data_IF_155493028605
#
_entry.id   IF_155493028605
#
_cell.length_a   1.000
_cell.length_b   1.000
_cell.length_c   1.000
_cell.angle_alpha   90.00
_cell.angle_beta   90.00
_cell.angle_gamma   90.00
#
_symmetry.space_group_name_H-M   'P 1'
#
loop_
_entity.id
_entity.type
_entity.pdbx_description
1 polymer ?
#
# COMPACT_ATOMS: atom_id res chain seq x y z
N UNK A 1 -19.12 -76.10 -38.58
CA UNK A 1 -20.38 -76.05 -37.54
C UNK A 1 -19.73 -75.81 -36.28
N UNK A 2 -20.58 -75.00 -35.60
CA UNK A 2 -19.90 -73.98 -34.26
C UNK A 2 -19.61 -75.35 -33.09
N UNK A 3 -19.18 -74.94 -31.95
CA UNK A 3 -19.31 -74.47 -30.87
C UNK A 3 -18.36 -73.85 -30.14
N UNK A 4 -18.08 -73.24 -29.41
CA UNK A 4 -16.62 -72.74 -28.29
C UNK A 4 -17.33 -73.44 -26.83
N UNK A 5 -16.28 -73.00 -25.65
CA UNK A 5 -16.16 -72.49 -24.80
C UNK A 5 -14.70 -72.57 -24.41
N UNK A 6 -14.03 -71.36 -23.67
CA UNK A 6 -13.96 -70.50 -22.75
C UNK A 6 -13.31 -70.96 -21.49
N UNK A 7 -12.45 -70.23 -21.29
CA UNK A 7 -12.11 -70.59 -19.62
C UNK A 7 -10.70 -69.93 -19.68
N UNK A 8 -10.19 -68.89 -18.95
CA UNK A 8 -9.90 -68.11 -17.64
C UNK A 8 -9.39 -68.65 -16.87
N UNK A 9 -8.27 -68.36 -15.61
CA UNK A 9 -7.93 -66.58 -15.13
C UNK A 9 -6.41 -67.13 -14.61
N UNK A 10 -5.81 -66.10 -14.82
CA UNK A 10 -5.49 -65.30 -13.47
C UNK A 10 -4.38 -64.24 -14.09
N UNK A 11 -4.52 -62.65 -13.49
CA UNK A 11 -3.23 -61.85 -13.77
C UNK A 11 -1.58 -62.38 -13.31
N UNK A 12 -0.64 -61.35 -14.16
CA UNK A 12 0.33 -61.30 -13.32
C UNK A 12 -0.02 -59.90 -13.17
N UNK A 13 0.43 -59.18 -11.68
CA UNK A 13 0.06 -57.65 -11.05
C UNK A 13 1.88 -57.02 -11.50
N UNK A 14 1.92 -56.08 -12.36
CA UNK A 14 3.02 -55.18 -11.89
C UNK A 14 1.92 -53.53 -11.78
N UNK A 15 2.38 -52.94 -11.13
CA UNK A 15 1.70 -51.48 -11.00
C UNK A 15 1.85 -50.75 -11.95
N UNK A 16 1.32 -50.43 -12.89
CA UNK A 16 1.45 -49.02 -13.78
C UNK A 16 1.84 -47.55 -12.87
N UNK A 17 3.53 -47.99 -12.03
CA UNK A 17 3.91 -46.99 -11.97
C UNK A 17 3.18 -45.57 -12.75
N UNK A 18 2.78 -44.32 -11.87
CA UNK A 18 2.61 -43.15 -13.08
C UNK A 18 4.11 -42.57 -12.80
N UNK A 19 4.20 -43.12 -13.94
CA UNK A 19 5.93 -41.92 -14.53
C UNK A 19 5.31 -40.88 -14.95
N UNK A 20 5.83 -39.73 -13.34
CA UNK A 20 5.44 -38.27 -13.93
C UNK A 20 6.26 -38.36 -14.34
N UNK A 21 5.54 -37.87 -15.67
CA UNK A 21 6.73 -37.68 -16.84
C UNK A 21 7.04 -36.05 -16.75
N UNK A 22 8.74 -35.93 -16.08
CA UNK A 22 9.16 -34.60 -15.98
C UNK A 22 9.26 -33.73 -16.98
N UNK A 23 8.42 -33.45 -17.77
CA UNK A 23 8.63 -32.29 -18.71
C UNK A 23 9.16 -31.32 -18.91
N UNK A 24 10.38 -31.60 -19.34
CA UNK A 24 11.68 -30.72 -19.27
C UNK A 24 10.81 -29.16 -19.88
N UNK A 25 10.98 -28.10 -19.36
CA UNK A 25 10.26 -26.77 -19.79
C UNK A 25 11.81 -26.68 -20.88
N UNK A 26 10.68 -26.47 -22.13
CA UNK A 26 11.63 -25.95 -23.21
C UNK A 26 12.48 -24.78 -23.42
N UNK A 27 13.38 -24.48 -23.10
CA UNK A 27 14.17 -23.40 -23.49
C UNK A 27 13.89 -22.39 -25.11
N UNK A 28 12.75 -23.07 -25.81
CA UNK A 28 12.05 -22.13 -26.85
C UNK A 28 11.08 -21.34 -25.81
N UNK A 29 10.42 -22.22 -24.63
CA UNK A 29 9.26 -21.50 -23.83
C UNK A 29 10.28 -20.60 -22.99
N UNK A 30 10.72 -20.62 -22.68
CA UNK A 30 11.97 -19.31 -21.67
C UNK A 30 12.55 -18.60 -22.77
N UNK A 31 13.10 -18.57 -23.62
CA UNK A 31 13.50 -17.46 -24.44
C UNK A 31 12.54 -16.38 -24.80
N UNK A 32 11.48 -16.85 -24.79
CA UNK A 32 10.54 -15.88 -25.13
C UNK A 32 10.70 -14.64 -23.66
N UNK A 33 10.99 -15.12 -22.71
CA UNK A 33 11.39 -14.59 -21.02
C UNK A 33 12.46 -13.69 -21.36
N UNK A 34 13.24 -14.63 -21.54
CA UNK A 34 14.91 -13.98 -21.54
C UNK A 34 14.34 -12.70 -23.00
N UNK A 35 14.36 -11.72 -22.67
CA UNK A 35 14.19 -10.50 -23.76
C UNK A 35 13.37 -9.14 -22.85
N UNK A 36 12.84 -8.90 -21.72
CA UNK A 36 12.28 -7.68 -21.62
C UNK A 36 13.06 -6.69 -21.08
N UNK A 37 13.04 -5.55 -21.41
CA UNK A 37 13.39 -4.40 -20.96
C UNK A 37 12.70 -3.90 -19.40
N UNK A 38 12.78 -4.55 -18.19
CA UNK A 38 12.11 -4.74 -16.88
C UNK A 38 11.59 -6.43 -16.73
N UNK A 39 10.39 -6.20 -15.87
CA UNK A 39 10.01 -7.00 -15.29
C UNK A 39 8.30 -6.39 -15.06
N UNK A 40 7.11 -6.91 -14.72
CA UNK A 40 6.10 -6.88 -15.06
C UNK A 40 5.64 -7.64 -13.99
N UNK A 41 4.76 -7.43 -13.08
CA UNK A 41 4.78 -8.28 -11.99
C UNK A 41 2.80 -7.96 -11.74
N UNK A 42 1.66 -8.69 -12.24
CA UNK A 42 0.40 -8.49 -11.46
C UNK A 42 0.08 -9.41 -10.51
N UNK A 43 -0.20 -8.57 -9.47
CA UNK A 43 -0.58 -9.11 -8.22
C UNK A 43 -2.24 -8.87 -7.49
N UNK A 44 -2.26 -10.00 -6.53
CA UNK A 44 -3.22 -10.05 -6.00
C UNK A 44 -2.65 -10.62 -4.59
N UNK A 45 -2.94 -10.00 -3.54
CA UNK A 45 -2.14 -10.44 -2.46
C UNK A 45 -2.69 -9.18 -1.21
N UNK A 46 -3.04 -10.41 -0.24
CA UNK A 46 -3.32 -9.65 1.27
C UNK A 46 -2.32 -9.72 2.49
N UNK A 47 -2.10 -8.93 3.14
CA UNK A 47 -0.32 -9.32 4.55
C UNK A 47 -1.31 -8.94 5.68
N UNK A 48 -1.20 -10.10 6.68
CA UNK A 48 -1.33 -9.98 7.97
C UNK A 48 -0.36 -10.03 8.75
N UNK A 49 0.31 -9.64 9.97
CA UNK A 49 1.30 -9.39 10.33
C UNK A 49 0.78 -9.40 11.79
N UNK A 50 1.78 -10.72 12.47
CA UNK A 50 1.01 -10.62 13.85
C UNK A 50 1.80 -8.96 14.63
N UNK A 51 2.82 -8.75 14.30
CA UNK A 51 3.36 -8.13 15.22
C UNK A 51 4.68 -6.86 14.30
N UNK A 52 5.03 -5.90 14.69
CA UNK A 52 6.37 -4.92 14.10
C UNK A 52 6.70 -4.28 14.99
N UNK A 53 8.09 -4.74 15.26
CA UNK A 53 8.64 -4.08 17.03
C UNK A 53 9.83 -3.46 16.22
N UNK A 54 9.79 -1.90 17.13
CA UNK A 54 11.21 -1.06 16.87
C UNK A 54 11.29 -0.66 18.19
N UNK A 55 12.59 -1.23 18.36
CA UNK A 55 13.89 -1.39 19.77
C UNK A 55 14.31 -0.28 20.04
N UNK A 56 14.50 0.76 20.86
CA UNK A 56 15.53 1.36 21.67
C UNK A 56 15.20 1.53 23.05
N UNK A 57 16.35 1.10 23.65
CA UNK A 57 16.11 1.09 25.03
C UNK A 57 14.96 0.23 26.07
N UNK A 58 13.81 0.67 25.43
CA UNK A 58 12.18 0.12 25.47
C UNK A 58 12.19 -0.27 23.62
N UNK A 59 10.54 -0.43 23.55
CA UNK A 59 10.22 -0.62 22.13
C UNK A 59 8.90 0.57 21.93
N UNK A 60 8.85 0.25 20.85
CA UNK A 60 7.14 0.80 20.22
C UNK A 60 6.90 -0.84 19.41
N UNK A 61 6.04 -1.35 19.85
CA UNK A 61 5.02 -2.85 19.15
C UNK A 61 3.94 -2.26 18.66
N UNK A 62 3.82 -2.83 17.34
CA UNK A 62 1.81 -2.77 16.65
C UNK A 62 1.66 -3.83 16.32
N UNK A 63 0.84 -3.98 16.59
CA UNK A 63 0.04 -5.58 16.36
C UNK A 63 -0.67 -5.44 15.42
N UNK A 64 -1.53 -6.66 15.28
CA UNK A 64 -1.96 -7.12 14.43
C UNK A 64 -2.32 -6.38 13.03
N UNK A 65 -1.40 -6.09 12.03
CA UNK A 65 -0.99 -5.27 11.19
C UNK A 65 -1.95 -6.26 9.91
N UNK A 66 -2.69 -5.38 9.28
CA UNK A 66 -3.34 -5.63 8.01
C UNK A 66 -3.32 -4.70 7.03
N UNK A 67 -2.64 -5.14 5.92
CA UNK A 67 -2.50 -5.05 4.47
C UNK A 67 -3.31 -5.64 3.77
N UNK A 68 -4.43 -4.86 2.96
CA UNK A 68 -5.30 -5.31 1.87
C UNK A 68 -5.90 -4.57 1.18
N UNK A 69 -7.03 -5.00 0.28
CA UNK A 69 -8.17 -4.19 -0.46
C UNK A 69 -8.85 -3.47 0.91
N UNK A 70 -10.11 -2.79 0.17
CA UNK A 70 -10.64 -1.99 1.48
C UNK A 70 -12.01 -2.74 1.56
N UNK A 71 -12.21 -3.69 0.42
CA UNK A 71 -13.56 -4.69 0.87
C UNK A 71 -14.63 -3.71 0.47
N UNK A 72 -14.90 -2.63 -0.23
CA UNK A 72 -15.67 -1.51 -0.33
C UNK A 72 -16.03 -1.20 -1.52
N UNK A 73 -17.39 -0.51 -1.93
CA UNK A 73 -18.07 -0.17 -3.58
C UNK A 73 -17.72 1.40 -3.18
N UNK A 74 -18.17 1.70 -1.86
CA UNK A 74 -18.93 3.42 -1.26
C UNK A 74 -17.58 4.11 -1.29
N UNK A 75 -16.25 3.99 -1.61
CA UNK A 75 -15.26 4.87 -1.77
C UNK A 75 -15.71 6.32 -2.54
N UNK A 76 -15.35 7.30 -1.96
CA UNK A 76 -15.83 8.62 -2.41
C UNK A 76 -16.85 8.83 -3.64
N UNK A 77 -18.12 8.23 -2.90
CA UNK A 77 -19.50 8.11 -3.34
C UNK A 77 -19.69 9.69 -3.87
N UNK A 78 -19.42 10.39 -3.89
CA UNK A 78 -19.54 11.94 -4.63
C UNK A 78 -19.67 12.45 -5.86
N UNK A 79 -17.61 11.20 -6.02
CA UNK A 79 -16.76 11.52 -6.96
C UNK A 79 -17.72 10.25 -8.35
N UNK A 80 -18.12 9.39 -7.79
CA UNK A 80 -18.24 8.35 -8.83
C UNK A 80 -19.76 9.24 -9.56
N UNK A 81 -20.72 9.41 -8.35
CA UNK A 81 -21.94 10.15 -8.27
C UNK A 81 -22.02 11.14 -9.54
N UNK A 82 -21.25 11.91 -9.44
CA UNK A 82 -20.85 13.42 -10.32
C UNK A 82 -20.59 12.97 -11.45
N UNK A 83 -19.14 11.89 -11.35
CA UNK A 83 -18.96 11.93 -12.71
C UNK A 83 -18.94 10.70 -13.65
N UNK A 84 -19.00 9.75 -12.94
CA UNK A 84 -18.86 8.31 -13.40
C UNK A 84 -20.71 7.70 -13.92
N UNK A 85 -21.28 8.11 -13.97
CA UNK A 85 -23.06 8.13 -13.65
C UNK A 85 -23.74 7.26 -12.76
N UNK A 86 -23.00 7.05 -11.57
CA UNK A 86 -23.02 6.77 -10.60
C UNK A 86 -22.75 5.30 -10.42
N UNK A 87 -21.97 4.93 -11.80
CA UNK A 87 -21.01 3.20 -11.17
C UNK A 87 -20.14 3.82 -10.15
N UNK A 88 -20.21 2.83 -9.09
CA UNK A 88 -18.73 3.13 -8.47
C UNK A 88 -17.17 2.99 -8.51
N UNK A 89 -16.19 3.37 -8.28
CA UNK A 89 -14.92 3.51 -8.73
C UNK A 89 -14.09 1.96 -8.71
N UNK A 90 -14.53 1.57 -7.35
CA UNK A 90 -14.61 -0.30 -7.20
C UNK A 90 -15.75 -0.73 -7.86
N UNK A 91 -15.70 -2.03 -8.73
CA UNK A 91 -16.71 -2.89 -9.25
C UNK A 91 -16.00 -4.61 -8.68
N UNK A 92 -14.67 -4.53 -8.71
CA UNK A 92 -14.42 -5.75 -8.32
C UNK A 92 -14.10 -5.58 -6.48
N UNK A 93 -15.14 -5.59 -5.26
CA UNK A 93 -14.73 -5.90 -4.42
C UNK A 93 -14.14 -6.80 -3.65
N UNK A 94 -12.90 -6.74 -2.82
CA UNK A 94 -11.80 -8.01 -2.32
C UNK A 94 -11.78 -7.03 -0.97
N UNK A 95 -11.02 -7.93 -0.48
CA UNK A 95 -10.37 -8.07 0.62
C UNK A 95 -8.62 -8.14 0.12
N UNK A 96 -8.32 -8.27 -0.85
CA UNK A 96 -7.17 -8.57 -1.59
C UNK A 96 -6.89 -7.16 -2.07
N UNK A 97 -5.17 -7.00 -1.74
CA UNK A 97 -4.78 -6.03 -2.72
C UNK A 97 -4.49 -6.38 -4.04
N UNK A 98 -5.74 -6.05 -4.87
CA UNK A 98 -5.90 -6.46 -6.58
C UNK A 98 -5.47 -5.20 -7.53
N UNK A 99 -6.60 -5.80 -8.47
CA UNK A 99 -6.40 -4.87 -9.82
C UNK A 99 -4.59 -3.77 -9.96
N UNK A 100 -4.08 -4.83 -9.68
CA UNK A 100 -2.92 -3.81 -9.55
C UNK A 100 -1.59 -4.58 -10.49
N UNK A 101 -0.73 -3.47 -11.10
CA UNK A 101 0.57 -4.13 -11.65
C UNK A 101 1.72 -3.26 -11.32
N UNK A 102 2.59 -4.29 -10.94
CA UNK A 102 4.38 -3.54 -10.52
C UNK A 102 4.87 -3.14 -11.81
N UNK A 103 5.30 -3.06 -12.29
CA UNK A 103 6.84 -2.65 -13.06
C UNK A 103 7.90 -2.40 -12.39
N UNK A 104 9.38 -2.86 -12.62
CA UNK A 104 10.02 -3.34 -12.40
C UNK A 104 11.06 -2.39 -13.31
N UNK A 105 12.21 -1.97 -13.54
CA UNK A 105 12.91 -1.52 -14.12
C UNK A 105 14.23 -0.50 -14.32
N UNK A 106 15.05 -0.99 -14.53
CA UNK A 106 16.49 -0.63 -14.57
C UNK A 106 17.52 0.73 -15.42
N UNK A 107 17.19 1.65 -15.18
CA UNK A 107 17.63 2.32 -16.53
C UNK A 107 19.39 2.10 -16.98
N UNK A 108 19.49 2.86 -18.21
CA UNK A 108 20.91 2.77 -19.12
C UNK A 108 21.73 3.50 -17.77
N UNK A 109 21.57 4.60 -17.13
CA UNK A 109 21.96 4.89 -16.06
C UNK A 109 22.41 4.65 -14.71
N UNK A 110 21.40 3.44 -14.41
CA UNK A 110 21.32 2.71 -13.19
C UNK A 110 20.67 2.98 -12.18
N UNK A 111 19.46 3.82 -12.35
CA UNK A 111 18.33 3.96 -11.63
C UNK A 111 17.41 2.87 -11.66
N UNK A 112 17.20 2.11 -10.01
CA UNK A 112 16.05 1.40 -10.31
C UNK A 112 14.48 1.96 -10.49
N UNK A 113 13.56 2.11 -11.40
CA UNK A 113 12.37 2.30 -11.15
C UNK A 113 11.38 1.33 -11.06
N UNK A 114 10.59 1.61 -9.46
CA UNK A 114 9.36 0.55 -9.48
C UNK A 114 7.69 1.60 -9.56
N UNK A 115 7.17 0.62 -10.03
CA UNK A 115 5.68 1.69 -10.15
C UNK A 115 4.92 0.60 -10.85
N UNK A 116 3.79 1.09 -9.32
CA UNK A 116 2.49 0.44 -8.60
C UNK A 116 1.63 1.39 -9.93
N UNK A 117 0.54 0.55 -10.62
CA UNK A 117 -0.60 1.24 -11.30
C UNK A 117 -1.67 0.15 -11.15
N UNK A 118 -3.06 1.02 -11.47
CA UNK A 118 -4.44 -0.27 -11.82
C UNK A 118 -4.07 -0.65 -13.14
N UNK A 119 -4.61 -1.94 -13.56
CA UNK A 119 -4.71 -2.31 -14.54
C UNK A 119 -5.97 -2.37 -15.27
N UNK A 120 -7.22 -1.88 -14.44
CA UNK A 120 -8.05 -1.62 -14.94
C UNK A 120 -8.34 0.19 -15.65
N UNK A 121 -8.59 -0.22 -16.71
CA UNK A 121 -9.36 1.45 -17.26
C UNK A 121 -9.89 2.08 -16.17
N UNK A 122 -9.60 3.34 -15.77
CA UNK A 122 -10.72 4.22 -15.21
C UNK A 122 -11.06 3.45 -13.97
N UNK A 123 -10.20 2.54 -13.43
CA UNK A 123 -10.81 1.82 -12.19
C UNK A 123 -9.20 2.46 -10.80
N UNK A 124 -8.90 2.72 -10.05
CA UNK A 124 -8.04 2.75 -9.35
C UNK A 124 -7.60 1.26 -8.60
N UNK A 125 -7.08 0.97 -7.78
CA UNK A 125 -6.71 0.12 -6.83
C UNK A 125 -6.98 0.88 -5.04
N UNK A 126 -7.87 0.19 -4.33
CA UNK A 126 -8.39 0.67 -3.40
C UNK A 126 -7.46 -0.50 -2.02
N UNK A 127 -7.40 -0.01 -1.19
CA UNK A 127 -6.33 -0.42 0.00
C UNK A 127 -7.13 0.21 1.33
N UNK A 128 -6.92 -1.08 1.93
CA UNK A 128 -6.92 -0.68 3.79
C UNK A 128 -5.79 -1.13 4.98
N UNK A 129 -5.35 -0.25 5.03
CA UNK A 129 -4.48 -0.41 6.31
C UNK A 129 -5.12 -0.25 7.78
N UNK A 130 -4.93 -1.88 8.41
CA UNK A 130 -5.53 -1.71 9.57
C UNK A 130 -4.57 -2.23 10.83
N UNK A 131 -4.48 -1.51 12.10
CA UNK A 131 -3.92 -2.06 13.18
C UNK A 131 -4.69 -2.09 14.36
N UNK A 132 -4.57 -3.52 15.69
CA UNK A 132 -5.30 -3.05 16.95
C UNK A 132 -4.56 -2.28 17.50
N UNK A 133 -3.49 -2.21 18.51
CA UNK A 133 -2.57 -1.35 18.78
C UNK A 133 -1.13 -1.16 18.76
N UNK A 134 -0.93 0.04 18.90
CA UNK A 134 0.41 0.53 18.91
C UNK A 134 1.17 0.96 20.45
N UNK A 135 1.70 0.14 21.19
CA UNK A 135 1.87 0.13 22.40
C UNK A 135 3.36 0.42 22.36
N UNK A 136 3.34 0.84 23.56
CA UNK A 136 5.15 1.74 24.18
C UNK A 136 5.52 0.72 25.32
N UNK A 137 6.21 -0.31 24.76
CA UNK A 137 7.05 -1.27 26.33
C UNK A 137 8.57 -0.77 26.61
N UNK A 138 8.49 -0.76 28.07
CA UNK A 138 9.72 -1.14 28.66
C UNK A 138 10.91 -1.80 28.05
N UNK A 139 11.92 -1.98 28.66
CA UNK A 139 13.29 -2.40 28.21
C UNK A 139 12.89 -4.03 28.59
N UNK A 140 12.04 -4.42 29.31
CA UNK A 140 11.70 -6.00 29.83
C UNK A 140 10.19 -5.97 29.03
N UNK A 141 9.99 -5.80 28.23
CA UNK A 141 8.98 -5.54 27.39
C UNK A 141 7.14 -5.69 27.72
N UNK A 142 7.40 -4.84 28.99
CA UNK A 142 6.19 -5.16 29.89
C UNK A 142 5.51 -3.41 29.10
N UNK A 143 4.25 -3.66 28.77
CA UNK A 143 3.69 -2.34 28.16
C UNK A 143 3.31 -1.19 29.23
N UNK A 144 3.61 -0.20 29.15
CA UNK A 144 3.63 1.08 29.54
C UNK A 144 1.84 2.19 28.80
N UNK A 145 1.98 2.42 28.12
CA UNK A 145 0.59 2.59 27.39
C UNK A 145 0.18 2.62 26.10
N UNK A 146 -1.05 2.44 25.51
CA UNK A 146 -1.27 2.85 24.04
C UNK A 146 -1.48 3.62 23.55
N UNK A 147 0.15 4.15 22.01
CA UNK A 147 -0.50 5.55 21.92
C UNK A 147 -1.23 5.24 20.78
N UNK A 148 -1.32 4.38 19.96
CA UNK A 148 -2.96 4.41 19.30
C UNK A 148 -3.87 2.81 19.07
N UNK A 149 -4.83 3.05 19.48
CA UNK A 149 -5.86 2.05 19.21
C UNK A 149 -6.92 1.77 18.11
N UNK A 150 -7.23 0.87 17.47
CA UNK A 150 -8.26 0.64 16.41
C UNK A 150 -7.53 1.53 14.96
N UNK A 151 -6.83 1.81 14.83
CA UNK A 151 -6.59 2.52 13.89
C UNK A 151 -6.77 1.85 12.13
N UNK A 152 -7.58 2.35 11.20
CA UNK A 152 -8.32 1.65 10.34
C UNK A 152 -7.87 3.01 9.28
N UNK A 153 -7.19 2.49 8.02
CA UNK A 153 -7.20 3.32 6.96
C UNK A 153 -7.79 2.96 5.77
N UNK A 154 -8.55 3.41 5.20
CA UNK A 154 -9.39 3.13 3.59
C UNK A 154 -9.08 4.34 2.92
N UNK A 155 -8.72 3.52 1.45
CA UNK A 155 -8.36 4.88 0.57
C UNK A 155 -7.83 3.52 -0.95
N UNK A 156 -7.76 4.82 -1.85
CA UNK A 156 -7.38 4.08 -3.06
C UNK A 156 -6.48 5.26 -3.74
N UNK A 157 -5.49 4.61 -4.77
CA UNK A 157 -4.69 4.89 -5.34
C UNK A 157 -4.48 4.56 -6.83
N UNK A 158 -4.13 5.87 -7.97
CA UNK A 158 -4.22 5.77 -9.13
C UNK A 158 -2.33 5.64 -9.41
N UNK A 159 -1.81 5.70 -8.80
CA UNK A 159 0.12 6.10 -8.75
C UNK A 159 0.72 5.93 -7.23
N UNK A 160 1.59 4.85 -7.22
CA UNK A 160 2.69 4.81 -6.62
C UNK A 160 3.88 4.02 -7.18
N UNK A 161 5.07 5.92 -7.42
CA UNK A 161 5.98 4.99 -7.71
C UNK A 161 7.13 5.51 -6.96
N UNK A 162 8.60 4.92 -7.43
CA UNK A 162 9.64 4.89 -6.55
C UNK A 162 10.89 4.71 -7.59
N UNK A 163 11.61 6.02 -7.28
CA UNK A 163 13.26 5.52 -8.21
C UNK A 163 14.10 5.59 -7.29
N UNK A 164 15.06 4.73 -7.13
CA UNK A 164 16.23 4.75 -6.15
C UNK A 164 17.19 4.75 -7.11
N UNK A 165 18.05 5.70 -7.04
CA UNK A 165 19.59 5.98 -7.92
C UNK A 165 20.22 7.16 -7.15
N UNK A 166 21.30 7.57 -8.15
CA UNK A 166 22.98 8.42 -7.45
C UNK A 166 22.37 9.92 -8.22
N UNK A 167 21.98 11.14 -7.24
CA UNK A 167 21.86 11.84 -7.22
C UNK A 167 22.66 13.26 -7.12
N UNK A 168 22.87 13.42 -8.34
CA UNK A 168 24.27 14.47 -8.90
C UNK A 168 24.19 15.68 -8.33
N UNK A 169 22.76 16.47 -7.85
CA UNK A 169 22.75 17.95 -7.31
C UNK A 169 23.39 17.07 -5.52
N UNK A 170 22.51 16.23 -5.17
CA UNK A 170 22.48 16.35 -3.86
C UNK A 170 23.86 15.33 -3.27
N UNK A 171 24.90 14.62 -4.43
CA UNK A 171 26.16 13.79 -4.02
C UNK A 171 25.91 12.77 -3.31
N UNK A 172 24.52 11.99 -3.73
CA UNK A 172 24.09 11.03 -2.65
C UNK A 172 23.53 10.20 -3.72
N UNK A 173 23.01 8.64 -2.88
CA UNK A 173 21.56 8.14 -3.04
C UNK A 173 20.26 8.25 -2.97
N UNK A 174 19.64 8.44 -3.72
CA UNK A 174 18.08 9.36 -3.35
C UNK A 174 16.89 7.96 -3.52
N UNK A 175 16.41 7.65 -2.72
CA UNK A 175 14.82 7.27 -3.08
C UNK A 175 13.77 8.80 -3.17
N UNK A 176 13.76 9.02 -4.89
CA UNK A 176 12.50 9.99 -4.70
C UNK A 176 10.66 8.89 -4.42
N UNK A 177 10.02 9.47 -3.96
CA UNK A 177 8.56 8.38 -3.59
C UNK A 177 7.24 9.73 -4.84
N UNK A 178 7.06 9.56 -5.63
CA UNK A 178 5.90 10.13 -6.25
C UNK A 178 4.33 9.43 -6.24
N UNK A 179 3.16 9.64 -5.30
CA UNK A 179 2.20 9.17 -5.20
C UNK A 179 0.55 9.94 -5.33
N UNK A 180 0.06 9.31 -6.11
CA UNK A 180 -1.77 9.84 -6.53
C UNK A 180 -2.47 9.13 -5.38
N UNK A 181 -2.63 9.36 -4.25
CA UNK A 181 -3.58 8.78 -3.67
C UNK A 181 -4.68 9.60 -2.71
N UNK A 182 -5.49 8.62 -2.13
CA UNK A 182 -7.03 9.60 -1.63
C UNK A 182 -7.30 8.68 -0.53
N UNK A 183 -7.24 9.56 0.59
CA UNK A 183 -7.79 8.37 1.67
C UNK A 183 -9.54 9.07 2.04
N UNK A 184 -10.31 8.05 1.66
CA UNK A 184 -11.54 8.21 2.01
C UNK A 184 -12.26 8.19 3.55
N UNK A 185 -11.75 7.57 4.31
CA UNK A 185 -11.97 7.43 5.31
C UNK A 185 -10.86 6.69 6.36
N UNK A 186 -10.53 7.25 7.58
CA UNK A 186 -9.45 7.00 8.36
C UNK A 186 -9.93 7.59 9.92
N UNK A 187 -9.82 6.75 10.85
CA UNK A 187 -9.89 6.41 11.51
C UNK A 187 -9.22 5.87 13.17
N UNK A 188 -8.83 6.67 14.37
CA UNK A 188 -7.72 5.57 15.44
C UNK A 188 -8.37 6.39 16.60
N UNK A 189 -8.07 5.82 17.85
CA UNK A 189 -8.22 6.56 18.95
C UNK A 189 -6.57 6.80 19.91
N UNK A 190 -6.28 7.65 20.60
CA UNK A 190 -4.68 7.77 20.98
C UNK A 190 -4.99 7.73 22.83
N UNK A 191 -5.40 6.63 23.12
CA UNK A 191 -5.66 6.67 24.24
C UNK A 191 -5.46 7.48 25.29
N UNK A 192 -3.88 7.48 25.34
CA UNK A 192 -2.61 8.24 26.10
C UNK A 192 -3.06 9.21 26.44
N UNK A 193 -3.58 10.09 25.19
CA UNK A 193 -4.04 11.79 25.24
C UNK A 193 -5.44 11.62 25.48
N UNK A 194 -6.20 10.69 25.52
CA UNK A 194 -7.95 10.60 25.34
C UNK A 194 -8.37 11.34 23.64
N UNK A 195 -7.73 11.29 23.16
CA UNK A 195 -7.96 11.84 21.64
C UNK A 195 -8.87 10.92 20.94
N UNK A 196 -9.46 11.26 20.05
CA UNK A 196 -9.91 10.21 19.09
C UNK A 196 -9.94 11.06 17.31
N UNK A 197 -10.19 10.06 16.16
CA UNK A 197 -10.16 11.18 15.32
C UNK A 197 -11.07 10.07 14.71
N UNK A 198 -11.86 10.23 14.05
CA UNK A 198 -13.18 9.63 13.15
C UNK A 198 -13.06 10.92 11.77
N UNK A 199 -13.97 10.06 10.64
CA UNK A 199 -13.89 10.34 9.35
C UNK A 199 -12.99 10.98 8.85
N UNK A 200 -11.82 10.94 8.83
CA UNK A 200 -10.04 11.49 8.47
C UNK A 200 -10.79 10.98 6.46
N UNK A 201 -10.72 12.44 5.97
CA UNK A 201 -10.58 12.07 4.52
C UNK A 201 -9.47 13.19 3.80
N UNK A 202 -9.19 12.74 2.83
CA UNK A 202 -7.59 13.67 2.07
C UNK A 202 -7.63 13.02 0.83
N UNK A 203 -8.38 14.31 -0.04
CA UNK A 203 -8.47 14.65 -1.39
C UNK A 203 -7.36 15.34 -1.85
N UNK A 204 -7.87 15.38 -3.10
CA UNK A 204 -6.85 16.94 -4.15
C UNK A 204 -7.89 18.01 -3.86
N UNK A 205 -6.89 19.69 -4.04
CA UNK A 205 -7.33 20.32 -3.58
C UNK A 205 -8.68 21.37 -4.26
N UNK A 206 -9.00 19.80 -5.71
CA UNK A 206 -10.00 20.72 -6.20
C UNK A 206 -11.59 19.72 -6.48
N UNK A 207 -11.25 18.39 -5.74
CA UNK A 207 -12.31 17.72 -5.33
C UNK A 207 -13.95 18.34 -5.16
N UNK A 208 -13.89 19.16 -4.21
CA UNK A 208 -15.22 19.89 -3.65
C UNK A 208 -15.96 20.16 -4.76
N UNK A 209 -15.44 21.00 -5.56
CA UNK A 209 -15.27 21.71 -7.25
C UNK A 209 -15.87 20.45 -7.90
N UNK A 210 -14.77 19.76 -7.93
CA UNK A 210 -14.87 18.81 -9.42
C UNK A 210 -14.64 17.04 -9.23
N UNK A 211 -15.65 16.50 -8.37
CA UNK A 211 -15.36 15.32 -7.67
C UNK A 211 -15.56 14.22 -8.86
N UNK A 212 -14.36 13.39 -8.56
CA UNK A 212 -14.14 12.41 -9.85
C UNK A 212 -12.69 11.65 -9.06
N UNK A 213 -12.49 10.22 -10.01
CA UNK A 213 -11.19 9.42 -9.40
C UNK A 213 -10.48 10.29 -9.68
N UNK A 214 -9.83 11.31 -10.53
CA UNK A 214 -8.77 12.24 -10.92
C UNK A 214 -8.25 13.33 -9.31
N UNK A 215 -9.93 14.06 -8.96
CA UNK A 215 -9.50 14.52 -7.82
C UNK A 215 -9.83 14.10 -6.25
N UNK A 216 -10.04 13.02 -6.46
CA UNK A 216 -10.02 12.05 -5.03
C UNK A 216 -8.69 11.48 -4.61
N UNK A 217 -8.01 11.44 -5.32
CA UNK A 217 -6.16 11.39 -5.31
C UNK A 217 -5.19 12.42 -5.30
N UNK A 218 -4.86 12.90 -4.02
CA UNK A 218 -4.05 13.75 -3.49
C UNK A 218 -2.74 13.20 -4.06
N UNK A 219 -1.57 14.19 -4.94
CA UNK A 219 -0.35 14.20 -5.02
C UNK A 219 0.43 14.42 -3.87
N UNK A 220 1.62 13.22 -3.69
CA UNK A 220 1.97 13.85 -2.86
C UNK A 220 3.92 13.30 -3.15
N UNK A 221 4.48 13.85 -3.07
CA UNK A 221 6.39 14.04 -3.63
C UNK A 221 7.04 14.27 -2.53
N UNK A 222 8.05 13.17 -2.63
CA UNK A 222 9.30 13.42 -1.30
C UNK A 222 10.55 12.93 -1.81
N UNK A 223 11.63 13.42 -1.21
CA UNK A 223 12.96 12.96 -1.49
C UNK A 223 13.38 12.36 -0.47
N UNK A 224 14.05 11.55 -0.63
CA UNK A 224 14.22 10.88 0.73
C UNK A 224 16.05 10.13 1.01
N UNK A 225 17.05 10.57 1.46
CA UNK A 225 18.09 10.12 1.25
C UNK A 225 19.14 10.67 2.54
N UNK A 226 20.39 10.09 2.48
CA UNK A 226 21.27 10.55 3.33
C UNK A 226 21.85 11.98 3.88
N UNK A 227 21.27 12.64 4.42
CA UNK A 227 21.87 14.09 4.91
C UNK A 227 22.22 14.41 6.25
N UNK A 228 22.32 15.95 6.74
CA UNK A 228 22.68 16.33 8.15
C UNK A 228 21.78 17.09 8.59
N UNK A 229 21.72 16.58 9.81
CA UNK A 229 21.29 17.92 10.71
C UNK A 229 21.47 19.05 10.65
N UNK A 230 20.66 19.84 11.67
CA UNK A 230 21.60 21.25 11.98
C UNK A 230 22.60 21.63 12.95
N UNK A 231 23.07 20.26 13.35
CA UNK A 231 24.28 20.71 14.04
C UNK A 231 25.77 19.95 13.47
N UNK A 232 24.98 19.74 11.72
CA UNK A 232 26.62 18.82 11.17
C UNK A 232 26.55 16.93 11.38
N UNK A 233 25.64 16.78 12.61
CA UNK A 233 25.61 15.10 12.49
C UNK A 233 24.57 14.67 11.50
N UNK A 234 24.87 13.20 11.20
CA UNK A 234 24.22 12.31 9.97
C UNK A 234 22.74 12.28 10.59
N UNK A 235 22.11 12.63 9.35
CA UNK A 235 20.76 12.32 9.27
C UNK A 235 19.65 11.80 8.34
N UNK A 236 18.79 11.12 8.31
CA UNK A 236 17.72 10.49 7.29
C UNK A 236 16.83 12.10 6.49
N UNK A 237 17.16 12.32 5.71
CA UNK A 237 16.92 13.46 5.21
C UNK A 237 15.26 13.03 4.60
N UNK A 238 14.31 13.60 4.89
CA UNK A 238 13.33 13.65 3.94
C UNK A 238 13.03 14.97 3.64
N UNK A 239 12.97 15.76 2.46
CA UNK A 239 13.26 17.02 1.26
C UNK A 239 12.44 16.82 0.18
N UNK A 240 11.57 18.21 -0.07
CA UNK A 240 10.73 18.42 -1.64
C UNK A 240 9.31 17.69 -0.99
N UNK A 241 9.05 17.84 -0.05
CA UNK A 241 7.60 17.22 0.69
C UNK A 241 6.84 18.11 0.05
N UNK A 242 6.15 17.75 -1.24
CA UNK A 242 5.18 18.27 -1.54
C UNK A 242 3.46 17.87 -1.51
N UNK A 243 2.55 18.07 -1.57
CA UNK A 243 1.61 18.12 -0.84
C UNK A 243 0.55 19.09 -1.67
N UNK A 244 -0.42 18.80 -2.69
CA UNK A 244 -1.59 19.45 -3.26
C UNK A 244 -3.23 18.84 -2.35
N UNK A 245 -3.96 19.11 -1.59
CA UNK A 245 -4.56 18.59 -0.97
C UNK A 245 -5.54 19.46 0.01
N UNK A 246 -7.20 18.55 -0.09
CA UNK A 246 -8.30 18.92 0.92
C UNK A 246 -8.28 18.09 1.78
N UNK A 247 -7.87 18.57 3.22
CA UNK A 247 -8.52 17.27 4.62
C UNK A 247 -9.88 17.60 5.13
N UNK A 248 -10.45 16.67 5.21
CA UNK A 248 -11.41 16.56 6.14
C UNK A 248 -11.54 15.77 7.63
N UNK A 249 -12.18 16.19 8.76
CA UNK A 249 -12.05 15.69 9.68
C UNK A 249 -13.80 15.52 10.34
N UNK A 250 -13.88 14.19 10.17
CA UNK A 250 -15.72 14.46 10.80
C UNK A 250 -16.09 14.86 12.13
N UNK A 251 -15.37 14.33 12.95
CA UNK A 251 -15.26 14.07 14.37
C UNK A 251 -13.79 14.14 15.42
N UNK A 252 -13.62 15.18 15.71
CA UNK A 252 -12.39 15.27 16.72
C UNK A 252 -12.83 15.26 18.28
N UNK A 253 -12.19 14.26 18.96
CA UNK A 253 -13.32 13.46 20.06
C UNK A 253 -12.11 13.83 21.06
N UNK A 254 -12.37 14.29 22.38
CA UNK A 254 -11.46 14.76 23.36
C UNK A 254 -12.25 13.82 24.99
N UNK A 255 -11.88 12.88 25.63
CA UNK A 255 -12.98 12.24 26.53
C UNK A 255 -14.03 11.70 25.97
N UNK A 256 -13.59 10.81 25.22
CA UNK A 256 -14.95 10.17 24.32
C UNK A 256 -16.27 11.00 23.95
N UNK A 257 -15.71 12.54 23.52
CA UNK A 257 -17.01 13.06 23.02
C UNK A 257 -16.14 13.93 22.43
N UNK A 258 -17.11 13.87 20.87
CA UNK A 258 -17.33 15.34 19.94
C UNK A 258 -16.75 17.07 20.34
N UNK A 259 -15.60 17.54 20.00
CA UNK A 259 -15.02 18.82 20.10
C UNK A 259 -15.34 19.59 18.77
N UNK A 260 -15.70 18.72 17.88
CA UNK A 260 -16.59 19.34 16.14
C UNK A 260 -16.02 18.55 15.29
N UNK A 261 -15.94 19.14 14.00
CA UNK A 261 -15.01 18.71 12.59
C UNK A 261 -14.13 19.55 12.36
N UNK A 262 -13.43 19.45 11.46
CA UNK A 262 -12.51 20.30 11.03
C UNK A 262 -12.30 19.82 9.52
N UNK A 263 -11.72 20.82 8.62
CA UNK A 263 -11.75 21.08 7.10
C UNK A 263 -10.70 21.83 6.81
N UNK A 264 -9.07 21.41 6.38
CA UNK A 264 -8.66 21.95 5.63
C UNK A 264 -8.37 21.85 3.96
N UNK A 265 -8.93 23.76 3.82
CA UNK A 265 -8.89 23.84 2.48
C UNK A 265 -8.00 24.33 1.84
N UNK A 266 -7.34 24.02 0.40
CA UNK A 266 -6.63 24.17 -0.42
C UNK A 266 -5.38 24.74 0.11
N UNK A 267 -5.18 23.15 1.31
CA UNK A 267 -3.57 23.13 1.76
C UNK A 267 -2.22 22.54 0.35
N UNK A 268 -1.56 23.53 0.27
CA UNK A 268 -1.10 23.37 -0.26
C UNK A 268 0.98 23.29 -0.05
N UNK A 269 1.41 22.19 0.60
CA UNK A 269 2.77 22.28 0.92
C UNK A 269 3.71 21.87 -0.06
N UNK A 270 4.61 22.71 -0.27
CA UNK A 270 5.83 22.71 -1.02
C UNK A 270 7.17 22.93 -0.91
N UNK A 271 8.18 22.18 -1.19
CA UNK A 271 9.67 22.36 0.01
C UNK A 271 9.72 21.93 1.40
N UNK A 272 8.68 20.81 1.51
CA UNK A 272 8.88 20.54 3.13
C UNK A 272 9.82 19.79 3.56
N UNK A 273 10.42 19.45 4.50
CA UNK A 273 11.75 19.12 5.20
C UNK A 273 11.78 18.89 6.30
N UNK A 274 12.06 17.18 6.50
CA UNK A 274 12.14 16.81 7.67
C UNK A 274 13.59 15.93 8.19
N UNK A 275 14.04 15.99 8.70
CA UNK A 275 16.05 15.35 9.35
C UNK A 275 15.15 14.36 10.02
N UNK A 276 15.71 13.21 10.06
CA UNK A 276 15.37 11.81 11.35
C UNK A 276 16.74 11.26 11.89
N UNK A 277 17.20 11.72 13.09
CA UNK A 277 18.08 11.47 13.80
C UNK A 277 18.08 11.39 14.94
N UNK A 278 19.32 9.83 15.28
CA UNK A 278 18.84 9.24 16.88
C UNK A 278 19.39 10.66 17.89
N UNK A 279 19.83 10.40 18.91
CA UNK A 279 19.93 11.73 20.23
C UNK A 279 20.86 10.79 21.34
#
# INVERSE_FOLDING_TARGET
MIIKPTVSLVALLLPMSALAELQSLDEYAMSTVSGQSGISIEMEAQMDIGEIIYTDEGSLAITEVFLGGADRDDLFVEGYTAANGGTPFIQNVSSLLDDLKLDIDISAEGELSLKFFPVGFAAPVDFSIRTEAWEIRDADGAPKFTLIDNFKMDGIFTQLWAKIGYDDELGTDRLNLEMMIGIDDLDFDMPALGLAIRDFRMTRSDYDDNPNLLSANAQIEADIYSGQNSQGGGALAIDNIGMNADITVGSIQVGGRSIGSMKVDNLNMVGGSLKIYGH
#
